data_IF_359830991761
#
_entry.id   IF_359830991761
#
_cell.length_a   1.000
_cell.length_b   1.000
_cell.length_c   1.000
_cell.angle_alpha   90.00
_cell.angle_beta   90.00
_cell.angle_gamma   90.00
#
_symmetry.space_group_name_H-M   'P 1'
#
loop_
_entity.id
_entity.type
_entity.pdbx_description
1 polymer ?
#
# COMPACT_ATOMS: atom_id res chain seq x y z
N UNK A 1 -2.41 -4.64 -12.64
CA UNK A 1 -1.57 -3.51 -12.28
C UNK A 1 -2.35 -2.59 -11.05
N UNK A 2 -2.25 -3.56 -10.13
CA UNK A 2 -2.28 -2.87 -8.32
C UNK A 2 -1.27 -2.47 -7.79
N UNK A 3 -0.37 -2.77 -8.05
CA UNK A 3 1.08 -2.36 -7.34
C UNK A 3 0.83 -0.94 -7.52
N UNK A 4 0.90 0.06 -6.85
CA UNK A 4 1.10 1.35 -6.88
C UNK A 4 2.49 1.67 -7.37
N UNK A 5 2.98 2.54 -7.74
CA UNK A 5 4.11 3.34 -8.25
C UNK A 5 4.10 4.27 -7.61
N UNK A 6 5.22 4.78 -6.62
CA UNK A 6 4.99 5.87 -5.87
C UNK A 6 6.86 6.35 -6.73
N UNK A 7 7.14 7.57 -7.14
CA UNK A 7 8.39 8.17 -7.95
C UNK A 7 8.97 8.91 -7.34
N UNK A 8 10.03 9.13 -6.66
CA UNK A 8 10.78 9.84 -6.13
C UNK A 8 12.21 9.52 -6.96
N UNK A 9 12.13 11.04 -7.27
CA UNK A 9 13.29 12.33 -7.99
C UNK A 9 14.06 13.10 -7.17
N UNK A 10 15.47 12.96 -6.96
CA UNK A 10 16.37 13.69 -6.15
C UNK A 10 17.77 13.54 -7.02
N UNK A 11 18.25 15.16 -7.47
CA UNK A 11 18.78 14.85 -8.62
C UNK A 11 19.23 14.19 -9.17
N UNK A 12 20.34 13.45 -9.73
CA UNK A 12 20.42 12.35 -10.70
C UNK A 12 19.33 10.87 -10.38
N UNK A 13 19.25 10.89 -8.99
CA UNK A 13 18.78 9.84 -8.57
C UNK A 13 16.78 9.51 -8.80
N UNK A 14 16.58 8.42 -9.53
CA UNK A 14 15.27 8.19 -9.65
C UNK A 14 14.95 7.26 -8.83
N UNK A 15 13.94 6.69 -8.04
CA UNK A 15 13.74 5.83 -6.96
C UNK A 15 11.70 5.39 -7.35
N UNK A 16 12.01 4.07 -8.27
CA UNK A 16 10.34 3.63 -8.45
C UNK A 16 10.01 2.97 -7.62
N UNK A 17 9.54 2.89 -6.92
CA UNK A 17 8.70 2.07 -5.58
C UNK A 17 7.58 1.63 -5.98
N UNK A 18 7.36 0.16 -6.11
CA UNK A 18 6.33 -0.54 -6.39
C UNK A 18 5.82 -1.16 -5.12
N UNK A 19 4.53 -0.54 -4.58
CA UNK A 19 4.51 -1.23 -3.61
C UNK A 19 3.34 -2.83 -3.99
N UNK A 20 3.73 -4.08 -3.16
CA UNK A 20 3.26 -5.54 -2.97
C UNK A 20 2.32 -5.35 -2.17
N UNK A 21 1.25 -5.95 -2.44
CA UNK A 21 0.07 -6.43 -1.35
C UNK A 21 1.19 -7.58 -0.85
N UNK A 22 0.93 -6.99 0.94
CA UNK A 22 1.16 -7.83 1.92
C UNK A 22 0.74 -8.95 1.98
N UNK A 23 1.78 -10.06 1.88
CA UNK A 23 1.68 -11.11 2.05
C UNK A 23 0.74 -12.12 2.83
N UNK A 24 0.17 -13.24 2.51
CA UNK A 24 -1.06 -13.87 3.59
C UNK A 24 -1.69 -15.05 3.79
N UNK A 25 -1.32 -15.46 4.40
CA UNK A 25 -1.69 -16.65 4.94
C UNK A 25 -3.24 -17.79 4.34
N UNK A 26 -3.87 -16.38 4.33
CA UNK A 26 -5.61 -16.77 4.32
C UNK A 26 -6.17 -16.80 2.60
N UNK A 27 -6.44 -18.12 2.39
CA UNK A 27 -7.63 -18.14 1.64
C UNK A 27 -8.19 -18.16 0.55
N UNK A 28 -9.26 -19.69 -0.04
CA UNK A 28 -9.58 -20.39 -1.34
C UNK A 28 -9.99 -19.13 -2.37
N UNK A 29 -9.77 -17.73 -1.61
CA UNK A 29 -10.57 -16.28 -2.90
C UNK A 29 -9.49 -16.35 -3.62
N UNK A 30 -10.24 -16.12 -4.99
CA UNK A 30 -9.33 -15.33 -5.80
C UNK A 30 -8.37 -14.06 -5.84
N UNK A 31 -9.18 -13.24 -5.05
CA UNK A 31 -8.20 -12.00 -4.77
C UNK A 31 -6.99 -12.63 -4.09
N UNK A 32 -7.01 -13.19 -3.30
CA UNK A 32 -5.93 -13.46 -2.06
C UNK A 32 -4.57 -14.24 -3.16
N UNK A 33 -4.93 -15.39 -3.63
CA UNK A 33 -4.27 -15.77 -5.30
C UNK A 33 -3.57 -14.66 -5.77
N UNK A 34 -4.36 -13.58 -6.02
CA UNK A 34 -3.98 -12.68 -7.07
C UNK A 34 -2.50 -12.04 -6.61
N UNK A 35 -3.55 -11.40 -5.03
CA UNK A 35 -2.18 -10.65 -4.05
C UNK A 35 -0.82 -11.17 -4.16
N UNK A 36 -0.80 -12.70 -3.74
CA UNK A 36 0.10 -13.36 -3.79
C UNK A 36 0.94 -13.78 -4.67
N UNK A 37 0.56 -13.83 -5.98
CA UNK A 37 1.03 -14.10 -7.07
C UNK A 37 1.97 -12.20 -7.87
N UNK A 38 0.76 -11.37 -7.29
CA UNK A 38 1.32 -10.40 -7.80
C UNK A 38 2.74 -10.09 -6.80
N UNK A 39 2.83 -10.14 -5.59
CA UNK A 39 3.75 -9.95 -4.57
C UNK A 39 5.12 -10.70 -5.25
N UNK A 40 4.54 -12.17 -5.55
CA UNK A 40 5.65 -12.77 -6.17
C UNK A 40 6.22 -12.75 -7.27
N UNK A 41 5.64 -11.71 -8.25
CA UNK A 41 6.10 -11.42 -9.68
C UNK A 41 7.06 -10.70 -9.57
N UNK A 42 6.42 -9.58 -8.43
CA UNK A 42 7.45 -7.88 -8.00
C UNK A 42 8.17 -8.10 -7.53
N UNK A 43 8.93 -9.19 -7.21
CA UNK A 43 10.36 -9.79 -6.73
C UNK A 43 11.20 -10.28 -7.53
N UNK A 44 10.66 -10.13 -8.69
CA UNK A 44 11.61 -11.05 -9.69
C UNK A 44 11.93 -9.58 -11.20
N UNK A 45 11.22 -8.72 -10.93
CA UNK A 45 11.55 -7.75 -11.94
C UNK A 45 12.13 -6.21 -11.19
N UNK A 46 12.11 -6.13 -10.23
CA UNK A 46 12.65 -5.41 -9.15
C UNK A 46 14.60 -5.21 -8.67
N UNK A 47 15.35 -4.24 -8.93
CA UNK A 47 17.04 -3.74 -9.12
C UNK A 47 17.20 -3.90 -7.45
N UNK A 48 15.98 -3.60 -6.58
CA UNK A 48 15.95 -3.27 -4.79
C UNK A 48 14.85 -4.12 -4.73
N UNK A 49 14.87 -4.67 -3.31
CA UNK A 49 13.77 -5.44 -2.55
C UNK A 49 14.20 -5.13 -1.05
N UNK A 50 13.11 -4.36 -0.85
CA UNK A 50 13.09 -3.71 0.87
C UNK A 50 12.03 -4.49 1.75
N UNK A 51 12.37 -5.50 2.69
CA UNK A 51 11.40 -5.89 3.72
C UNK A 51 11.25 -5.31 4.81
N UNK A 52 10.31 -4.56 5.14
CA UNK A 52 9.83 -4.01 6.09
C UNK A 52 9.65 -4.58 7.08
N UNK A 53 9.69 -4.47 8.48
CA UNK A 53 9.74 -5.53 9.66
C UNK A 53 9.44 -4.63 10.33
N UNK A 54 8.33 -5.16 11.70
CA UNK A 54 7.50 -4.19 13.04
C UNK A 54 8.62 -4.56 14.22
N UNK A 55 9.52 -3.56 14.75
CA UNK A 55 10.54 -3.68 15.79
C UNK A 55 10.89 -5.06 16.11
N UNK A 56 10.59 -5.80 16.92
CA UNK A 56 10.75 -7.31 17.56
C UNK A 56 9.66 -8.15 17.30
N UNK A 57 8.57 -7.63 16.40
CA UNK A 57 7.59 -8.80 16.30
C UNK A 57 7.65 -9.72 15.13
N UNK A 58 7.76 -10.57 15.50
CA UNK A 58 8.39 -11.43 14.84
C UNK A 58 6.54 -12.72 13.84
N UNK A 59 6.12 -12.32 13.41
CA UNK A 59 4.51 -12.97 12.73
C UNK A 59 4.97 -14.48 11.52
N UNK A 60 3.54 -15.80 11.63
CA UNK A 60 3.68 -16.17 10.64
C UNK A 60 3.65 -15.45 9.01
N UNK A 61 3.02 -14.26 8.85
CA UNK A 61 3.24 -13.61 7.76
C UNK A 61 4.66 -12.97 7.64
N UNK A 62 5.18 -12.58 8.33
CA UNK A 62 6.85 -11.93 8.53
C UNK A 62 7.68 -13.33 8.26
N UNK A 63 7.60 -14.40 8.73
CA UNK A 63 8.44 -15.43 7.85
C UNK A 63 8.02 -15.98 6.70
N UNK A 64 6.63 -15.90 5.94
CA UNK A 64 6.15 -16.25 4.83
C UNK A 64 6.97 -15.15 4.00
N UNK A 65 7.34 -14.17 4.09
CA UNK A 65 8.36 -13.33 3.45
C UNK A 65 9.36 -13.65 3.07
N UNK A 66 9.86 -13.55 4.37
CA UNK A 66 11.54 -14.75 4.98
C UNK A 66 11.59 -15.42 3.83
N UNK A 67 11.05 -16.54 3.60
CA UNK A 67 10.75 -17.99 3.12
C UNK A 67 10.87 -17.19 1.50
N UNK A 68 10.44 -16.02 1.35
CA UNK A 68 10.91 -16.41 -0.19
C UNK A 68 12.02 -14.85 -0.62
N UNK A 69 12.26 -14.04 0.31
CA UNK A 69 13.66 -13.18 0.40
C UNK A 69 14.58 -13.59 0.45
N UNK A 70 14.64 -14.67 1.22
CA UNK A 70 15.65 -15.52 1.09
C UNK A 70 16.28 -15.84 -0.14
N UNK A 71 15.82 -16.32 -1.01
CA UNK A 71 15.95 -16.62 -2.51
C UNK A 71 16.58 -15.38 -3.11
N UNK A 72 15.99 -14.15 -3.00
CA UNK A 72 16.63 -12.77 -4.03
C UNK A 72 17.98 -13.11 -4.38
N UNK A 73 18.49 -12.55 -5.09
CA UNK A 73 19.59 -12.74 -5.72
C UNK A 73 20.41 -10.77 -5.76
N UNK A 74 19.41 -10.47 -6.00
CA UNK A 74 19.64 -9.31 -6.22
C UNK A 74 19.76 -8.45 -4.75
N UNK A 75 20.31 -7.08 -4.59
CA UNK A 75 20.22 -6.28 -3.31
C UNK A 75 18.68 -6.20 -2.68
N UNK A 76 19.10 -6.77 -1.39
CA UNK A 76 18.14 -6.87 0.00
C UNK A 76 18.41 -6.27 1.04
N UNK A 77 17.24 -5.44 1.58
CA UNK A 77 17.40 -4.42 2.42
C UNK A 77 16.27 -4.54 3.25
N UNK A 78 16.90 -4.97 4.92
CA UNK A 78 15.71 -5.18 5.74
C UNK A 78 15.15 -3.67 6.55
N UNK A 79 14.65 -2.96 6.11
CA UNK A 79 13.77 -1.76 7.39
C UNK A 79 13.14 -2.04 8.22
N UNK A 80 13.55 -2.47 9.29
CA UNK A 80 13.07 -2.48 10.78
C UNK A 80 12.64 -1.15 11.61
N UNK A 81 11.38 -1.38 11.18
CA UNK A 81 10.75 -0.13 11.20
C UNK A 81 9.89 0.12 12.80
N UNK A 82 9.39 1.45 12.96
CA UNK A 82 8.66 2.11 14.73
C UNK A 82 9.79 1.59 15.47
N UNK A 83 11.08 1.57 15.06
CA UNK A 83 12.15 2.13 16.38
C UNK A 83 12.17 2.81 17.58
N UNK A 84 10.88 3.71 17.13
CA UNK A 84 10.34 4.47 18.38
C UNK A 84 9.54 4.30 19.54
N UNK A 85 8.98 2.78 19.06
CA UNK A 85 8.23 1.87 19.58
C UNK A 85 8.89 0.96 20.88
N UNK A 86 10.44 1.58 20.78
CA UNK A 86 11.39 0.46 21.62
C UNK A 86 12.01 1.09 22.80
N UNK A 87 11.83 0.26 23.57
CA UNK A 87 11.58 1.20 25.16
C UNK A 87 13.41 1.17 25.39
N UNK A 88 13.46 -0.30 25.25
CA UNK A 88 14.54 -0.89 25.62
C UNK A 88 15.89 -1.28 24.22
N UNK A 89 16.68 -0.62 23.90
CA UNK A 89 18.17 -0.83 22.90
C UNK A 89 18.35 -2.16 23.49
N UNK A 90 18.84 -2.42 24.46
CA UNK A 90 18.98 -4.21 24.34
C UNK A 90 18.71 -4.97 23.94
N UNK A 91 17.23 -4.92 23.69
CA UNK A 91 16.26 -6.16 23.10
C UNK A 91 16.20 -6.11 21.82
N UNK A 92 16.93 -5.01 21.29
CA UNK A 92 16.90 -4.84 19.58
C UNK A 92 18.31 -5.68 19.22
N UNK A 93 19.38 -5.77 19.82
CA UNK A 93 20.42 -6.31 19.24
C UNK A 93 20.42 -7.96 19.01
N UNK A 94 19.63 -8.69 20.12
CA UNK A 94 19.26 -10.09 19.54
C UNK A 94 18.70 -10.34 18.24
N UNK A 95 17.80 -9.80 18.20
CA UNK A 95 16.49 -9.31 16.55
C UNK A 95 17.10 -9.17 15.50
N UNK A 96 18.09 -8.37 15.61
CA UNK A 96 19.29 -7.67 14.62
C UNK A 96 20.12 -8.84 14.23
N UNK A 97 20.87 -9.33 14.89
CA UNK A 97 21.79 -10.66 15.04
C UNK A 97 21.12 -11.59 14.57
N UNK A 98 19.43 -12.04 15.03
CA UNK A 98 18.27 -13.43 14.49
C UNK A 98 18.62 -13.02 12.59
N UNK A 99 17.76 -11.70 12.76
CA UNK A 99 17.55 -10.94 10.94
C UNK A 99 19.01 -11.21 10.35
N UNK A 100 20.06 -11.44 10.59
CA UNK A 100 21.32 -10.93 10.00
C UNK A 100 21.58 -12.38 9.67
N UNK A 101 21.14 -13.35 10.55
CA UNK A 101 21.78 -14.61 10.48
C UNK A 101 20.72 -15.53 9.42
N UNK A 102 19.62 -14.86 9.49
CA UNK A 102 18.41 -15.41 8.55
C UNK A 102 18.57 -14.70 7.27
N UNK A 103 19.23 -13.65 6.56
CA UNK A 103 19.75 -13.06 5.62
C UNK A 103 20.90 -12.48 5.63
N UNK A 104 21.94 -13.41 5.53
CA UNK A 104 23.62 -13.13 5.52
C UNK A 104 23.55 -11.65 4.39
N UNK A 105 23.07 -11.73 3.36
CA UNK A 105 23.25 -11.03 2.30
C UNK A 105 22.28 -9.42 2.48
N UNK A 106 21.52 -9.75 3.12
CA UNK A 106 20.88 -8.13 3.85
C UNK A 106 21.60 -7.01 4.84
N UNK A 107 21.29 -5.68 4.32
CA UNK A 107 21.38 -4.38 4.85
C UNK A 107 20.83 -3.88 5.78
N UNK A 108 20.27 -4.40 6.78
CA UNK A 108 19.81 -3.72 8.10
C UNK A 108 19.56 -2.79 8.69
N UNK A 109 18.41 -1.79 8.43
CA UNK A 109 18.49 -0.22 8.34
C UNK A 109 17.34 -0.15 9.93
N UNK A 110 17.55 -0.25 11.04
CA UNK A 110 16.43 0.48 11.70
C UNK A 110 15.92 1.89 11.32
N UNK A 111 14.55 2.43 10.99
CA UNK A 111 13.79 3.35 11.01
C UNK A 111 12.53 3.24 11.90
N UNK A 112 12.40 4.79 11.93
CA UNK A 112 10.94 5.15 12.37
C UNK A 112 10.08 5.92 10.80
N UNK A 113 9.59 5.06 10.13
CA UNK A 113 8.77 5.53 8.99
C UNK A 113 7.69 7.10 9.55
N UNK A 114 7.43 6.94 10.68
CA UNK A 114 6.44 7.93 11.53
C UNK A 114 7.58 9.25 11.52
N UNK A 115 8.43 9.04 12.09
CA UNK A 115 8.89 9.99 12.96
C UNK A 115 10.40 10.54 11.87
N UNK A 116 10.29 9.91 10.64
CA UNK A 116 11.28 10.21 9.56
C UNK A 116 13.08 9.76 9.99
N UNK A 117 12.85 9.40 10.91
CA UNK A 117 14.23 8.97 11.62
C UNK A 117 15.20 7.48 10.81
N UNK A 118 16.18 8.22 10.05
CA UNK A 118 17.28 7.10 9.85
C UNK A 118 16.64 6.81 7.94
N UNK A 119 15.51 7.75 7.66
CA UNK A 119 15.08 7.78 5.97
C UNK A 119 16.06 8.06 5.03
N UNK A 120 17.04 8.79 5.42
CA UNK A 120 17.82 9.68 4.90
C UNK A 120 18.69 8.59 4.64
N UNK A 121 19.47 7.57 5.92
CA UNK A 121 20.62 6.40 5.30
C UNK A 121 19.58 5.57 4.34
N UNK A 122 18.84 4.78 4.73
CA UNK A 122 17.43 4.01 3.85
C UNK A 122 17.02 4.08 2.45
N UNK A 123 17.32 5.80 2.24
CA UNK A 123 17.45 6.60 0.92
C UNK A 123 18.93 6.37 -0.06
N UNK A 124 19.35 6.58 0.85
CA UNK A 124 20.61 6.29 0.39
C UNK A 124 21.44 5.21 -0.03
N UNK A 125 21.38 3.91 0.68
CA UNK A 125 21.23 3.00 0.71
C UNK A 125 20.42 2.02 -0.48
N UNK A 126 19.09 2.70 -0.80
CA UNK A 126 18.32 2.19 -2.20
C UNK A 126 19.26 2.88 -3.30
N UNK A 127 19.22 4.01 -3.27
CA UNK A 127 20.07 4.91 -4.19
C UNK A 127 21.77 4.51 -5.05
N UNK A 128 22.35 3.73 -3.47
CA UNK A 128 23.53 3.17 -4.27
C UNK A 128 23.81 1.65 -4.69
N UNK A 129 22.33 1.20 -4.68
CA UNK A 129 21.93 -0.02 -5.48
C UNK A 129 20.98 -0.24 -7.08
N UNK A 130 20.89 0.73 -7.36
CA UNK A 130 19.54 1.34 -8.50
C UNK A 130 20.65 1.59 -9.55
N UNK A 131 20.33 1.11 -10.88
CA UNK A 131 21.15 0.26 -12.21
C UNK A 131 21.46 2.14 -12.70
N UNK A 132 22.30 2.44 -13.02
CA UNK A 132 23.03 3.74 -14.34
C UNK A 132 21.73 3.72 -15.45
N UNK A 133 20.97 4.94 -15.06
CA UNK A 133 19.92 4.70 -16.49
C UNK A 133 19.25 6.04 -16.67
N UNK A 134 18.84 6.00 -17.85
CA UNK A 134 18.03 7.22 -18.27
C UNK A 134 16.92 7.22 -16.93
N UNK A 135 15.93 8.44 -16.47
CA UNK A 135 15.05 8.81 -15.74
C UNK A 135 13.99 8.49 -16.84
N UNK A 136 13.14 7.23 -15.90
CA UNK A 136 11.93 6.64 -16.90
C UNK A 136 10.54 7.74 -16.89
N UNK A 137 10.78 8.75 -15.61
CA UNK A 137 9.76 9.46 -15.30
C UNK A 137 9.78 11.25 -15.88
N UNK A 138 9.22 11.78 -15.83
CA UNK A 138 9.46 13.52 -15.29
C UNK A 138 10.02 14.11 -13.87
N UNK A 139 10.84 14.70 -13.54
CA UNK A 139 10.93 14.79 -12.40
C UNK A 139 10.11 15.41 -11.25
N UNK A 140 9.02 15.85 -11.83
CA UNK A 140 7.68 16.54 -11.00
C UNK A 140 6.48 14.84 -11.07
N UNK A 141 6.84 13.75 -11.50
CA UNK A 141 6.07 12.83 -11.44
C UNK A 141 5.77 12.12 -10.10
N UNK A 142 4.89 12.41 -9.44
CA UNK A 142 5.13 11.42 -8.35
C UNK A 142 4.08 9.81 -8.38
N UNK A 143 3.66 9.77 -9.10
CA UNK A 143 2.82 8.16 -8.97
C UNK A 143 2.36 8.40 -10.75
N UNK A 144 3.02 6.97 -11.03
CA UNK A 144 1.94 6.60 -12.72
C UNK A 144 0.58 6.64 -12.64
N UNK A 145 -0.20 6.99 -11.33
CA UNK A 145 -1.94 6.77 -11.39
C UNK A 145 -2.43 7.71 -11.94
N UNK A 146 -3.72 7.50 -12.37
CA UNK A 146 -4.98 8.57 -12.52
C UNK A 146 -5.36 8.88 -11.49
N UNK A 147 -5.81 10.72 -11.54
CA UNK A 147 -6.58 11.20 -10.24
C UNK A 147 -7.36 10.29 -9.64
N UNK A 148 -8.48 9.35 -10.66
CA UNK A 148 -9.27 8.74 -10.37
C UNK A 148 -8.80 7.28 -9.10
N UNK A 149 -7.97 7.13 -9.61
CA UNK A 149 -7.19 5.72 -8.75
C UNK A 149 -6.75 6.58 -7.35
N UNK A 150 -6.39 7.92 -7.21
CA UNK A 150 -5.53 8.37 -6.13
C UNK A 150 -7.29 8.48 -5.25
N UNK A 151 -8.03 9.10 -6.18
CA UNK A 151 -9.18 9.88 -5.43
C UNK A 151 -10.04 8.33 -4.89
N UNK A 152 -9.78 7.00 -5.58
CA UNK A 152 -10.41 5.91 -4.80
C UNK A 152 -9.34 5.26 -3.87
N UNK A 153 -8.02 5.38 -3.64
CA UNK A 153 -7.11 5.08 -2.40
C UNK A 153 -7.15 6.34 -1.55
N UNK A 154 -7.44 7.43 -1.83
CA UNK A 154 -7.90 7.52 -0.54
C UNK A 154 -9.26 7.76 0.32
N UNK A 155 -10.16 7.06 -0.71
CA UNK A 155 -11.40 6.79 0.53
C UNK A 155 -10.90 5.30 0.98
N UNK A 156 -10.47 4.35 0.01
CA UNK A 156 -9.81 3.44 0.53
C UNK A 156 -9.49 3.30 2.05
N UNK A 157 -8.14 4.24 1.99
CA UNK A 157 -7.20 4.60 3.07
C UNK A 157 -8.20 4.98 4.46
N UNK A 158 -9.18 5.71 4.04
CA UNK A 158 -9.99 6.16 5.42
C UNK A 158 -10.77 5.25 5.74
N UNK A 159 -11.19 4.24 5.17
CA UNK A 159 -11.83 3.25 5.37
C UNK A 159 -11.39 2.49 6.05
N UNK A 160 -10.27 2.06 5.72
CA UNK A 160 -8.81 1.27 6.03
C UNK A 160 -8.81 1.47 8.02
N UNK A 161 -8.37 2.89 7.86
CA UNK A 161 -8.20 3.40 9.36
C UNK A 161 -9.36 3.48 10.52
N UNK A 162 -10.55 3.75 9.67
CA UNK A 162 -11.87 3.89 10.61
C UNK A 162 -12.16 2.01 11.09
N UNK A 163 -11.70 1.15 10.03
CA UNK A 163 -12.03 -0.02 10.29
C UNK A 163 -11.09 -1.39 11.04
N UNK A 164 -10.15 -0.68 11.30
CA UNK A 164 -9.27 -1.78 11.72
C UNK A 164 -8.88 -2.74 11.06
N UNK A 165 -8.11 -3.79 11.54
CA UNK A 165 -7.04 -4.81 11.05
C UNK A 165 -7.71 -6.02 9.97
N UNK A 166 -8.66 -5.69 10.33
CA UNK A 166 -9.76 -7.66 9.88
C UNK A 166 -10.66 -7.43 8.66
N UNK A 167 -10.90 -6.18 8.14
CA UNK A 167 -11.82 -5.93 6.86
C UNK A 167 -11.30 -5.52 5.49
N UNK A 168 -10.31 -5.17 5.34
CA UNK A 168 -9.95 -4.14 4.28
C UNK A 168 -10.13 -5.15 2.98
N UNK A 169 -9.84 -6.36 2.85
CA UNK A 169 -9.71 -7.15 2.17
C UNK A 169 -11.10 -7.24 0.76
N UNK A 170 -12.17 -7.42 1.44
CA UNK A 170 -13.47 -7.71 1.07
C UNK A 170 -14.55 -6.07 0.51
N UNK A 171 -13.72 -5.31 0.26
CA UNK A 171 -14.18 -3.75 0.09
C UNK A 171 -12.96 -3.14 -1.28
N UNK A 172 -13.38 -2.97 -2.16
CA UNK A 172 -13.41 -1.90 -3.61
C UNK A 172 -13.86 -0.77 -3.56
N UNK A 173 -13.08 0.40 -3.66
CA UNK A 173 -13.71 1.45 -4.26
C UNK A 173 -13.43 1.68 -5.86
N UNK A 174 -14.30 2.42 -6.25
CA UNK A 174 -14.59 2.23 -7.66
C UNK A 174 -15.32 3.77 -7.59
N UNK A 175 -14.48 4.55 -8.79
CA UNK A 175 -15.02 5.95 -9.33
C UNK A 175 -15.73 5.83 -10.34
N UNK A 176 -17.20 6.02 -9.87
CA UNK A 176 -18.53 6.19 -11.46
C UNK A 176 -18.00 7.64 -11.65
N UNK A 177 -17.66 8.75 -10.98
CA UNK A 177 -17.24 9.96 -11.92
C UNK A 177 -16.82 10.85 -11.33
N UNK A 178 -16.39 11.54 -12.49
CA UNK A 178 -14.81 12.31 -11.85
C UNK A 178 -14.88 13.65 -13.39
N UNK A 179 -15.31 14.29 -12.64
CA UNK A 179 -15.70 15.61 -13.71
C UNK A 179 -15.50 16.92 -13.09
N UNK A 180 -14.43 17.85 -13.90
CA UNK A 180 -14.79 19.36 -13.51
C UNK A 180 -15.99 20.09 -13.55
N UNK A 181 -16.31 20.63 -12.43
CA UNK A 181 -18.11 21.44 -12.99
C UNK A 181 -17.52 23.06 -12.11
N UNK A 182 -16.97 23.79 -13.18
CA UNK A 182 -16.64 24.94 -12.85
C UNK A 182 -15.04 25.05 -11.86
N UNK A 183 -15.74 25.46 -10.78
CA UNK A 183 -14.03 25.55 -9.67
C UNK A 183 -14.33 24.41 -8.90
N UNK A 184 -15.28 23.30 -8.59
CA UNK A 184 -15.34 22.13 -7.71
C UNK A 184 -15.12 21.13 -9.42
N UNK A 185 -14.27 20.06 -8.44
CA UNK A 185 -14.19 18.86 -9.00
C UNK A 185 -15.26 17.73 -8.62
N UNK A 186 -15.86 17.46 -9.02
CA UNK A 186 -17.03 15.77 -8.87
C UNK A 186 -16.95 14.89 -8.89
N UNK A 187 -16.76 13.62 -7.56
CA UNK A 187 -16.12 12.93 -7.65
C UNK A 187 -17.36 12.13 -6.68
N UNK A 188 -17.74 10.85 -7.74
CA UNK A 188 -18.47 10.20 -7.32
C UNK A 188 -17.87 8.56 -6.69
N UNK A 189 -18.07 8.63 -5.67
CA UNK A 189 -17.45 6.88 -5.53
C UNK A 189 -18.20 5.91 -4.81
N UNK A 190 -17.56 4.61 -5.41
CA UNK A 190 -19.08 3.78 -5.15
C UNK A 190 -17.97 2.50 -4.35
N UNK A 191 -18.15 2.43 -2.79
CA UNK A 191 -17.80 1.41 -1.85
C UNK A 191 -18.44 0.25 -2.27
N UNK A 192 -17.42 -1.04 -2.76
CA UNK A 192 -18.62 -2.46 -2.76
C UNK A 192 -17.90 -2.88 -1.62
N UNK A 193 -19.26 -4.03 -0.88
CA UNK A 193 -18.55 -4.86 -0.21
C UNK A 193 -19.36 -6.16 -0.30
N UNK A 194 -18.94 -7.47 0.41
CA UNK A 194 -19.17 -8.50 0.09
C UNK A 194 -20.59 -8.94 0.78
N UNK A 195 -20.79 -8.33 2.03
CA UNK A 195 -22.14 -8.80 3.26
C UNK A 195 -22.65 -7.62 3.40
N UNK A 196 -24.00 -7.30 3.71
CA UNK A 196 -25.02 -6.74 3.94
C UNK A 196 -23.88 -6.35 5.50
N UNK A 197 -23.83 -6.81 6.37
CA UNK A 197 -23.13 -6.83 7.63
C UNK A 197 -21.75 -5.28 7.53
N UNK A 198 -21.06 -5.88 6.46
CA UNK A 198 -20.24 -4.80 5.98
C UNK A 198 -20.38 -3.16 5.93
N UNK A 199 -21.92 -3.04 4.77
CA UNK A 199 -22.39 -2.31 4.36
C UNK A 199 -22.53 -1.42 5.93
N UNK A 200 -23.58 -2.17 6.87
CA UNK A 200 -24.07 -1.48 8.21
C UNK A 200 -22.86 -0.84 8.47
N UNK A 201 -21.25 -1.44 8.71
CA UNK A 201 -20.36 -1.87 9.30
C UNK A 201 -20.00 0.15 8.83
N UNK A 202 -19.53 -0.52 7.27
CA UNK A 202 -19.48 1.15 6.57
C UNK A 202 -20.08 2.68 7.07
N UNK A 203 -21.63 2.36 6.41
CA UNK A 203 -22.44 3.56 6.61
C UNK A 203 -22.23 3.90 8.43
N UNK A 204 -22.18 3.02 9.37
CA UNK A 204 -21.96 3.37 10.67
C UNK A 204 -23.38 4.25 11.55
N UNK A 205 -23.48 3.74 12.89
CA UNK A 205 -24.62 4.29 13.32
C UNK A 205 -25.12 5.74 12.85
N UNK A 206 -26.62 6.27 11.99
CA UNK A 206 -27.40 7.21 11.22
C UNK A 206 -26.57 7.97 10.25
N UNK A 207 -25.59 6.78 9.59
CA UNK A 207 -24.56 7.20 8.44
C UNK A 207 -22.99 8.02 9.05
N UNK A 208 -23.20 8.10 10.33
CA UNK A 208 -21.81 8.90 10.80
C UNK A 208 -20.36 8.33 10.75
N UNK A 209 -20.28 6.83 10.52
CA UNK A 209 -19.11 6.76 9.86
C UNK A 209 -18.79 6.97 8.26
N UNK A 210 -19.66 6.92 7.34
CA UNK A 210 -19.56 7.21 6.31
C UNK A 210 -19.34 8.63 5.65
N UNK A 211 -20.14 9.67 7.00
CA UNK A 211 -19.95 10.85 6.60
C UNK A 211 -18.35 11.31 7.05
N UNK A 212 -17.59 10.69 8.18
CA UNK A 212 -16.76 10.50 8.47
C UNK A 212 -15.48 10.80 7.23
N UNK A 213 -15.73 9.78 6.73
CA UNK A 213 -14.48 8.51 5.81
C UNK A 213 -14.69 10.04 4.44
N UNK A 214 -16.05 10.00 4.65
CA UNK A 214 -16.10 11.39 2.98
C UNK A 214 -15.61 12.33 3.90
N UNK A 215 -15.77 12.79 4.75
CA UNK A 215 -14.85 14.54 4.93
C UNK A 215 -13.35 14.26 5.42
N UNK A 216 -12.86 12.91 5.77
CA UNK A 216 -11.68 12.76 5.94
C UNK A 216 -11.18 12.91 4.54
N UNK A 217 -11.69 11.73 3.52
CA UNK A 217 -11.20 11.47 2.26
C UNK A 217 -11.29 13.25 1.34
N UNK A 218 -12.39 13.68 1.80
CA UNK A 218 -12.53 14.99 0.68
C UNK A 218 -11.37 16.29 0.74
N UNK A 219 -11.08 16.09 2.21
CA UNK A 219 -9.94 17.24 2.91
C UNK A 219 -8.41 16.67 2.04
N UNK A 220 -8.37 15.33 2.16
CA UNK A 220 -7.29 15.22 1.45
C UNK A 220 -7.08 15.26 0.14
N UNK A 221 -8.21 15.21 -0.89
CA UNK A 221 -8.64 15.47 -1.83
C UNK A 221 -7.99 16.82 -2.40
N UNK A 222 -9.00 17.87 -1.39
CA UNK A 222 -8.82 19.28 -1.57
C UNK A 222 -7.09 19.29 -1.80
N UNK A 223 -6.14 19.43 -0.43
CA UNK A 223 -4.81 19.58 -0.69
C UNK A 223 -3.98 18.39 -2.30
N UNK A 224 -4.46 17.49 -2.78
CA UNK A 224 -3.76 16.85 -3.49
C UNK A 224 -4.11 17.41 -5.02
N UNK A 225 -5.32 17.72 -5.02
CA UNK A 225 -5.79 18.01 -6.20
C UNK A 225 -5.84 19.54 -6.85
N UNK A 226 -5.63 20.47 -5.49
CA UNK A 226 -5.39 21.67 -5.16
C UNK A 226 -6.70 22.45 -5.95
N UNK A 227 -8.11 21.52 -5.81
CA UNK A 227 -9.19 21.93 -6.34
C UNK A 227 -10.44 21.36 -5.15
N UNK A 228 -11.79 22.69 -5.39
CA UNK A 228 -12.81 22.29 -4.11
C UNK A 228 -13.32 20.95 -4.60
N UNK A 229 -13.73 19.92 -4.00
CA UNK A 229 -13.90 18.94 -4.10
C UNK A 229 -15.73 18.97 -3.61
N UNK A 230 -16.64 18.69 -4.45
CA UNK A 230 -17.67 18.01 -4.23
C UNK A 230 -17.67 16.01 -3.97
N UNK A 231 -17.82 15.80 -3.09
CA UNK A 231 -17.63 13.79 -3.13
C UNK A 231 -18.96 13.51 -2.52
N UNK A 232 -19.26 12.27 -3.42
CA UNK A 232 -20.26 11.76 -2.93
C UNK A 232 -19.77 10.28 -2.96
N UNK A 233 -20.14 9.80 -1.76
CA UNK A 233 -20.10 7.83 -1.24
C UNK A 233 -21.36 7.17 -1.38
N UNK A 234 -21.13 6.16 -1.93
CA UNK A 234 -22.55 5.24 -1.68
C UNK A 234 -21.77 3.89 -1.67
N UNK A 235 -22.37 3.35 -0.53
CA UNK A 235 -22.17 1.68 -0.21
C UNK A 235 -23.21 0.54 -0.67
N UNK A 236 -22.53 -0.08 -1.52
CA UNK A 236 -23.25 -1.64 -1.85
C UNK A 236 -22.61 -2.65 -2.31
N UNK A 237 -23.50 -3.58 -1.99
CA UNK A 237 -23.22 -5.01 -1.43
C UNK A 237 -23.40 -5.48 -2.98
N UNK A 238 -22.05 -6.51 -3.16
CA UNK A 238 -22.29 -7.26 -4.14
C UNK A 238 -21.45 -8.37 -3.67
N UNK A 239 -22.22 -9.84 -3.93
CA UNK A 239 -22.01 -10.54 -2.98
C UNK A 239 -20.74 -11.61 -4.42
N UNK A 240 -19.97 -12.25 -3.74
CA UNK A 240 -18.52 -13.44 -4.66
C UNK A 240 -18.06 -12.83 -5.19
N UNK A 241 -17.82 -11.28 -5.64
CA UNK A 241 -16.95 -10.65 -6.33
C UNK A 241 -15.32 -10.80 -6.44
N UNK A 242 -14.81 -11.09 -4.74
CA UNK A 242 -13.67 -11.64 -4.10
C UNK A 242 -13.31 -12.87 -4.91
N UNK A 243 -13.97 -13.39 -5.34
CA UNK A 243 -13.82 -14.78 -6.05
C UNK A 243 -14.29 -15.34 -7.05
N UNK A 244 -14.98 -14.40 -8.15
CA UNK A 244 -14.77 -14.70 -9.13
C UNK A 244 -14.12 -13.60 -10.19
N UNK A 245 -13.11 -14.55 -10.55
CA UNK A 245 -12.06 -14.00 -11.49
C UNK A 245 -12.39 -12.71 -12.61
N UNK A 246 -13.85 -12.72 -13.07
CA UNK A 246 -14.20 -12.09 -14.08
C UNK A 246 -14.47 -10.13 -13.59
N UNK A 247 -15.17 -10.65 -12.42
CA UNK A 247 -15.89 -9.49 -11.66
C UNK A 247 -13.81 -8.77 -11.10
N UNK A 248 -13.49 -9.33 -10.81
CA UNK A 248 -11.89 -9.17 -10.08
C UNK A 248 -11.28 -7.97 -11.46
N UNK A 249 -11.19 -8.86 -12.70
CA UNK A 249 -10.29 -7.98 -13.97
C UNK A 249 -11.70 -6.77 -13.64
N UNK A 250 -12.35 -6.90 -13.74
CA UNK A 250 -13.24 -5.31 -14.07
C UNK A 250 -13.04 -4.62 -13.05
N UNK A 251 -12.77 -5.08 -11.81
CA UNK A 251 -12.03 -4.20 -10.46
C UNK A 251 -10.35 -3.69 -11.10
N UNK A 252 -9.80 -4.14 -12.26
CA UNK A 252 -8.78 -4.18 -11.97
C UNK A 252 -7.58 -4.89 -11.56
N UNK A 253 -7.74 -5.81 -11.67
CA UNK A 253 -7.07 -7.00 -10.49
C UNK A 253 -7.56 -8.31 -12.12
N UNK A 254 -5.99 -8.02 -12.50
CA UNK A 254 -6.75 -8.94 -13.82
C UNK A 254 -5.12 -9.31 -14.95
N UNK A 255 -4.61 -8.40 -14.92
CA UNK A 255 -3.36 -7.97 -15.93
C UNK A 255 -2.31 -7.84 -14.95
N UNK A 256 -1.24 -8.79 -15.57
CA UNK A 256 -0.22 -9.50 -14.85
C UNK A 256 0.68 -8.41 -16.05
#
# INVERSE_FOLDING_TARGET
>A
RHNMLGIKTEGAVQAIYVDTPGMHKGGEKALNRYMNKTASAALKDVDVVIFVVDRTKWTEEDQMVLERVQYVTGPLIVALNKTDRIEDKAELMPHLTWLQEQLPNAQIIPISAQHGHNLDALERVIAEHLPENDHFFPEDQITDRSSRFLAAELVREKIMRQMGAELPYQITVEIEEFKQQGKTLHIHALILVERDGQKKIIIGDKGERIKRIGTEARKDMELLFDSKIMLNLWVKVKGGWSDDERALRSLGYGDL
#
